data_IF_342483252525
#
_entry.id   IF_342483252525
#
_cell.length_a   1.000
_cell.length_b   1.000
_cell.length_c   1.000
_cell.angle_alpha   90.00
_cell.angle_beta   90.00
_cell.angle_gamma   90.00
#
_symmetry.space_group_name_H-M   'P 1'
#
loop_
_entity.id
_entity.type
_entity.pdbx_description
1 polymer ?
#
# COMPACT_ATOMS: atom_id res chain seq x y z
N UNK A 1 1.73 20.43 44.92
CA UNK A 1 2.84 19.10 44.10
C UNK A 1 4.27 18.97 43.58
N UNK A 2 4.62 18.46 44.30
CA UNK A 2 6.42 18.14 43.84
C UNK A 2 6.14 17.39 42.76
N UNK A 3 7.21 18.44 41.91
CA UNK A 3 7.15 17.79 39.94
C UNK A 3 7.70 16.58 40.34
N UNK A 4 7.29 15.58 39.43
CA UNK A 4 8.27 14.12 38.79
C UNK A 4 9.93 14.50 38.62
N UNK A 5 10.27 15.53 38.52
CA UNK A 5 11.47 16.12 38.56
C UNK A 5 12.23 15.95 39.71
N UNK A 6 11.41 16.56 40.45
CA UNK A 6 11.50 16.51 42.22
C UNK A 6 11.96 15.41 42.74
N UNK A 7 11.00 14.98 42.96
CA UNK A 7 10.82 13.15 43.11
C UNK A 7 11.90 12.22 42.56
N UNK A 8 12.43 12.74 41.57
CA UNK A 8 13.84 12.26 40.97
C UNK A 8 14.75 12.09 41.29
N UNK A 9 15.35 13.73 41.42
CA UNK A 9 16.12 14.40 42.17
C UNK A 9 16.23 14.39 43.70
N UNK A 10 15.63 13.52 44.50
CA UNK A 10 15.50 13.56 46.51
C UNK A 10 16.06 12.01 46.45
N UNK A 11 15.39 11.44 45.00
CA UNK A 11 15.94 9.49 44.99
C UNK A 11 17.30 9.68 44.49
N UNK A 12 17.73 10.48 43.80
CA UNK A 12 19.19 10.74 43.99
C UNK A 12 20.25 10.80 44.90
N UNK A 13 19.61 12.03 46.00
CA UNK A 13 20.65 11.61 47.20
C UNK A 13 21.24 10.99 48.26
N UNK A 14 20.24 9.44 47.63
CA UNK A 14 19.97 8.76 48.88
C UNK A 14 20.86 7.32 48.11
N UNK A 15 20.91 7.23 47.05
CA UNK A 15 21.05 5.80 46.02
C UNK A 15 23.42 5.81 45.70
N UNK A 16 23.80 4.83 46.39
CA UNK A 16 24.94 4.32 45.24
C UNK A 16 24.66 3.96 44.18
N UNK A 17 25.40 4.10 43.10
CA UNK A 17 24.76 4.01 41.71
C UNK A 17 24.38 2.27 41.88
N UNK A 18 23.51 2.15 41.41
CA UNK A 18 22.73 1.08 41.11
C UNK A 18 22.59 1.02 39.58
N UNK A 19 22.31 -0.41 39.23
CA UNK A 19 22.14 -0.28 37.78
C UNK A 19 21.28 0.59 37.12
N UNK A 20 21.44 1.07 35.90
CA UNK A 20 20.08 1.56 35.30
C UNK A 20 19.06 1.20 35.35
N UNK A 21 18.03 1.77 36.02
CA UNK A 21 16.52 1.30 36.00
C UNK A 21 15.82 1.57 34.52
N UNK A 22 15.40 0.19 33.86
CA UNK A 22 14.83 -0.03 33.01
C UNK A 22 13.46 0.74 33.29
N UNK A 23 12.73 1.64 32.70
CA UNK A 23 11.68 2.18 32.96
C UNK A 23 11.01 1.01 31.82
N UNK A 24 9.69 0.39 32.64
CA UNK A 24 9.15 -0.49 32.23
C UNK A 24 7.92 0.31 30.81
N UNK A 25 7.53 -0.22 29.68
CA UNK A 25 6.41 0.04 28.86
C UNK A 25 5.23 0.63 29.50
N UNK A 26 4.78 -0.44 30.20
CA UNK A 26 3.91 -0.60 31.69
C UNK A 26 3.34 0.51 32.52
N UNK A 27 4.81 0.78 32.94
CA UNK A 27 5.35 2.42 33.88
C UNK A 27 4.65 3.63 32.83
N UNK A 28 5.74 3.75 31.59
CA UNK A 28 5.07 4.76 30.46
C UNK A 28 3.68 5.00 30.31
N UNK A 29 3.01 3.62 30.09
CA UNK A 29 1.25 3.72 30.05
C UNK A 29 0.20 4.28 30.97
N UNK A 30 1.06 3.86 32.61
CA UNK A 30 0.24 4.26 33.30
C UNK A 30 0.62 5.76 33.77
N UNK A 31 1.30 6.75 32.87
CA UNK A 31 1.72 7.92 33.34
C UNK A 31 0.31 8.90 32.72
N UNK A 32 -0.04 9.66 33.60
CA UNK A 32 -0.80 11.01 33.15
C UNK A 32 -0.19 11.42 31.63
N UNK A 33 -1.27 12.23 30.80
CA UNK A 33 -0.91 12.78 28.97
C UNK A 33 0.42 14.02 29.58
N UNK A 34 -0.04 14.53 30.80
CA UNK A 34 1.29 16.06 31.06
C UNK A 34 2.92 15.36 31.60
N UNK A 35 2.46 14.49 32.15
CA UNK A 35 3.74 13.34 32.77
C UNK A 35 4.50 12.92 31.21
N UNK A 36 3.77 12.03 30.54
CA UNK A 36 4.42 11.61 29.49
C UNK A 36 4.73 12.43 28.45
N UNK A 37 4.51 13.91 28.56
CA UNK A 37 4.87 14.56 27.75
C UNK A 37 6.31 15.57 28.39
N UNK A 38 6.75 15.59 29.89
CA UNK A 38 7.63 15.64 30.77
C UNK A 38 8.64 14.61 30.23
N UNK A 39 8.31 13.09 30.33
CA UNK A 39 9.13 12.53 30.26
C UNK A 39 10.18 12.78 28.83
N UNK A 40 8.76 12.74 27.78
CA UNK A 40 9.40 12.82 25.85
C UNK A 40 10.65 13.93 26.15
N UNK A 41 10.20 15.11 26.85
CA UNK A 41 10.97 16.18 26.26
C UNK A 41 12.44 16.02 27.29
N UNK A 42 11.94 15.32 28.56
CA UNK A 42 13.66 14.76 29.10
C UNK A 42 14.67 13.84 28.37
N UNK A 43 13.70 13.26 27.37
CA UNK A 43 13.97 11.82 26.53
C UNK A 43 15.53 12.55 25.90
N UNK A 44 14.82 13.71 25.43
CA UNK A 44 15.91 14.08 23.98
C UNK A 44 17.20 14.71 24.59
N UNK A 45 17.45 15.51 26.08
CA UNK A 45 18.62 16.04 25.81
C UNK A 45 19.36 14.45 26.48
N UNK A 46 19.09 13.15 27.23
CA UNK A 46 19.70 12.26 27.64
C UNK A 46 19.95 11.12 25.82
N UNK A 47 18.97 11.36 25.16
CA UNK A 47 19.80 11.03 23.95
C UNK A 47 20.48 11.78 23.08
N UNK A 48 21.22 12.84 23.57
CA UNK A 48 21.80 13.67 22.94
C UNK A 48 23.27 13.30 23.80
N UNK A 49 23.25 13.28 24.89
CA UNK A 49 24.19 12.56 25.74
C UNK A 49 24.82 11.28 25.26
N UNK A 50 23.77 10.39 25.17
CA UNK A 50 24.27 9.39 24.71
C UNK A 50 24.93 9.06 23.21
N UNK A 51 24.32 10.02 22.37
CA UNK A 51 25.27 10.60 21.02
C UNK A 51 26.88 10.80 21.11
N UNK A 52 26.62 11.81 22.05
CA UNK A 52 28.07 11.91 22.84
C UNK A 52 28.83 11.14 23.07
N UNK A 53 28.24 10.38 24.25
CA UNK A 53 29.69 8.71 24.64
C UNK A 53 29.73 8.32 23.56
N UNK A 54 29.03 7.80 22.22
CA UNK A 54 29.08 7.08 20.94
C UNK A 54 30.20 7.49 20.75
N UNK A 55 30.06 9.60 20.37
CA UNK A 55 31.21 9.53 19.19
C UNK A 55 32.77 9.23 20.14
N UNK A 56 32.61 9.71 20.94
CA UNK A 56 33.82 9.94 22.60
C UNK A 56 34.38 7.96 22.13
N UNK A 57 33.57 7.25 22.59
CA UNK A 57 33.74 5.54 22.44
C UNK A 57 34.05 5.42 21.17
N UNK A 58 34.13 5.78 20.10
CA UNK A 58 33.98 5.32 18.78
C UNK A 58 36.10 6.37 18.50
N UNK A 59 36.24 7.37 19.45
CA UNK A 59 37.67 7.89 19.63
C UNK A 59 38.75 7.09 20.09
N UNK A 60 38.00 6.69 21.39
CA UNK A 60 38.77 5.82 22.36
C UNK A 60 39.09 4.77 21.20
N UNK A 61 38.17 4.05 20.88
CA UNK A 61 38.73 2.80 19.69
C UNK A 61 39.69 2.83 18.92
N UNK A 62 39.52 4.12 18.01
CA UNK A 62 40.20 4.20 17.33
C UNK A 62 42.14 4.91 17.75
N UNK A 63 41.91 5.56 18.54
CA UNK A 63 42.95 7.10 18.98
C UNK A 63 43.37 6.51 20.28
N UNK A 64 42.66 6.01 21.31
CA UNK A 64 43.14 5.27 22.19
C UNK A 64 42.61 6.66 23.59
N UNK A 65 42.91 6.48 24.88
CA UNK A 65 42.45 7.33 25.74
C UNK A 65 43.07 8.59 25.86
N UNK A 66 41.87 9.09 26.49
CA UNK A 66 42.44 11.18 26.33
C UNK A 66 43.77 11.02 27.13
N UNK A 67 45.32 11.60 26.20
CA UNK A 67 46.19 11.09 26.34
C UNK A 67 47.14 10.05 26.63
N UNK A 68 46.45 9.38 26.15
CA UNK A 68 47.48 7.84 25.59
C UNK A 68 48.02 7.88 23.82
N UNK A 69 49.12 7.15 23.94
CA UNK A 69 49.53 7.12 22.44
C UNK A 69 49.27 5.60 22.21
N UNK A 70 48.45 5.27 21.38
CA UNK A 70 48.24 3.77 20.86
C UNK A 70 49.03 4.07 19.68
N UNK A 71 49.68 2.50 19.78
CA UNK A 71 49.90 2.37 18.49
C UNK A 71 49.58 2.05 17.25
N UNK A 72 49.94 2.64 16.27
CA UNK A 72 48.90 2.62 15.00
C UNK A 72 49.20 4.04 14.29
N UNK A 73 49.20 5.26 15.34
CA UNK A 73 49.66 6.34 14.32
C UNK A 73 48.21 7.60 14.11
N UNK A 74 47.13 6.97 14.97
CA UNK A 74 45.86 7.56 15.05
C UNK A 74 46.02 8.39 15.69
N UNK A 75 45.90 9.91 15.88
CA UNK A 75 45.54 10.96 16.69
C UNK A 75 44.40 11.69 17.10
N UNK A 76 44.23 12.16 18.34
CA UNK A 76 43.07 12.73 18.69
C UNK A 76 43.41 14.12 17.94
N UNK A 77 42.30 14.57 17.32
CA UNK A 77 42.59 16.07 16.86
C UNK A 77 41.11 16.77 16.97
N UNK A 78 41.14 17.88 17.95
CA UNK A 78 39.99 18.44 18.34
C UNK A 78 38.67 18.15 17.62
N UNK A 79 37.95 18.92 18.04
CA UNK A 79 36.25 18.91 17.76
C UNK A 79 36.10 19.40 16.02
N UNK A 80 35.23 18.85 15.47
CA UNK A 80 34.36 20.01 14.49
C UNK A 80 32.62 20.00 14.91
N UNK A 81 32.29 21.30 14.50
CA UNK A 81 30.65 21.49 14.71
C UNK A 81 29.89 20.71 13.69
N UNK A 82 29.71 19.85 13.93
CA UNK A 82 28.47 18.55 12.83
C UNK A 82 26.96 18.63 13.63
N UNK A 83 26.45 17.73 12.69
CA UNK A 83 24.79 17.14 12.95
C UNK A 83 24.33 15.97 12.97
N UNK A 84 23.54 15.53 13.51
CA UNK A 84 23.22 13.57 13.61
C UNK A 84 21.84 14.33 13.44
N UNK A 85 20.70 12.94 12.42
CA UNK A 85 19.49 12.76 12.30
C UNK A 85 18.74 12.33 13.79
N UNK A 86 18.32 12.76 14.64
CA UNK A 86 17.46 12.51 15.73
C UNK A 86 15.77 12.38 16.17
N UNK A 87 15.23 11.77 15.11
CA UNK A 87 13.63 12.11 15.24
C UNK A 87 12.91 12.55 13.89
N UNK A 88 13.85 12.64 12.49
CA UNK A 88 13.82 13.25 11.00
C UNK A 88 14.54 14.61 11.53
N UNK A 89 14.66 14.86 12.42
CA UNK A 89 15.41 16.06 12.84
C UNK A 89 17.23 16.31 12.67
N UNK A 90 17.71 17.55 12.57
CA UNK A 90 19.39 17.62 12.49
C UNK A 90 19.63 18.02 13.69
N UNK A 91 19.71 17.49 14.67
CA UNK A 91 20.48 18.10 15.84
C UNK A 91 21.58 18.46 15.82
N UNK A 92 22.24 19.96 16.19
CA UNK A 92 23.78 19.82 16.12
C UNK A 92 24.59 19.38 17.04
N UNK A 93 25.96 18.68 17.09
CA UNK A 93 26.58 18.06 17.54
C UNK A 93 27.96 18.65 17.83
N UNK A 94 28.58 18.60 18.40
CA UNK A 94 30.19 18.56 18.77
C UNK A 94 31.02 17.16 18.68
N UNK A 95 31.31 16.81 16.85
CA UNK A 95 31.85 15.61 16.46
C UNK A 95 33.45 15.41 17.10
N UNK A 96 33.82 14.86 18.07
CA UNK A 96 35.47 14.51 17.74
C UNK A 96 36.20 14.21 16.56
N UNK A 97 37.25 14.07 16.02
CA UNK A 97 38.40 13.95 15.07
C UNK A 97 38.96 13.19 15.24
N UNK A 98 39.44 12.40 14.50
CA UNK A 98 40.72 11.54 14.82
C UNK A 98 41.34 11.61 13.04
N UNK A 99 42.33 11.57 13.43
CA UNK A 99 43.58 11.50 12.23
C UNK A 99 44.46 11.00 12.12
N UNK A 100 45.05 10.34 11.12
CA UNK A 100 46.29 9.66 10.75
C UNK A 100 47.36 10.14 9.71
N UNK A 101 48.08 9.12 9.15
CA UNK A 101 48.85 9.73 8.00
C UNK A 101 48.39 10.36 6.99
N UNK A 102 47.21 9.42 6.75
CA UNK A 102 46.74 9.22 5.44
C UNK A 102 45.60 10.32 5.25
N UNK A 103 45.16 11.38 6.48
CA UNK A 103 43.98 12.00 6.66
C UNK A 103 43.00 11.97 7.81
N UNK A 104 41.99 12.51 7.60
CA UNK A 104 40.77 12.14 8.85
C UNK A 104 40.00 11.26 9.03
N UNK A 105 40.04 10.19 9.37
CA UNK A 105 39.48 8.82 9.89
C UNK A 105 38.08 9.30 10.41
N UNK A 106 36.81 8.87 9.38
CA UNK A 106 35.75 8.93 10.04
C UNK A 106 34.65 8.07 11.29
N UNK A 107 34.20 8.49 12.22
CA UNK A 107 33.78 7.73 13.34
C UNK A 107 32.55 6.88 12.87
N UNK A 108 32.48 5.31 13.18
CA UNK A 108 31.53 5.05 12.51
C UNK A 108 30.07 5.06 13.36
N UNK A 109 30.05 5.31 14.73
CA UNK A 109 28.83 6.27 15.24
C UNK A 109 28.21 7.22 14.30
N UNK A 110 29.04 8.05 14.33
CA UNK A 110 29.05 9.38 13.21
C UNK A 110 28.35 9.54 11.93
N UNK A 111 28.51 7.95 11.09
CA UNK A 111 28.70 8.24 9.91
C UNK A 111 26.54 7.21 10.12
N UNK A 112 26.54 5.90 11.02
CA UNK A 112 25.36 5.70 11.64
C UNK A 112 24.54 6.77 11.84
N UNK A 113 24.83 7.64 12.40
CA UNK A 113 23.38 8.36 13.22
C UNK A 113 23.20 9.49 12.16
N UNK A 114 24.05 9.44 10.86
CA UNK A 114 23.76 10.76 9.53
C UNK A 114 23.11 9.83 8.59
N UNK A 115 22.70 8.43 8.62
CA UNK A 115 21.75 7.70 7.57
C UNK A 115 20.45 7.91 7.82
N UNK A 116 19.58 7.46 7.01
CA UNK A 116 18.27 7.87 7.22
C UNK A 116 17.91 7.23 7.90
N UNK A 117 17.04 7.72 8.95
CA UNK A 117 16.12 6.89 10.47
C UNK A 117 15.18 6.76 9.40
N UNK A 118 14.30 5.38 8.67
CA UNK A 118 13.53 4.78 8.04
C UNK A 118 11.89 4.91 9.29
N UNK A 119 12.48 4.97 10.41
CA UNK A 119 10.81 5.30 11.39
C UNK A 119 10.77 6.89 11.14
N UNK A 120 11.30 8.08 11.07
CA UNK A 120 11.35 8.80 11.55
C UNK A 120 10.45 9.35 9.89
N UNK A 121 11.19 8.72 8.65
CA UNK A 121 10.89 9.07 7.30
C UNK A 121 9.33 8.40 7.04
N UNK A 122 8.92 7.57 7.70
CA UNK A 122 7.69 6.57 7.75
C UNK A 122 6.60 7.38 8.86
N UNK A 123 7.11 8.41 9.59
CA UNK A 123 5.93 8.92 10.89
C UNK A 123 5.88 10.00 9.74
N UNK A 124 6.82 10.93 9.44
CA UNK A 124 7.40 11.86 7.98
C UNK A 124 5.93 11.70 7.06
N UNK A 125 5.81 10.78 6.64
CA UNK A 125 5.14 10.17 5.17
C UNK A 125 3.58 10.09 5.30
N UNK A 126 3.36 9.62 6.95
CA UNK A 126 2.40 9.21 7.57
C UNK A 126 1.60 10.27 7.93
N UNK A 127 2.44 10.81 8.63
CA UNK A 127 2.01 12.35 8.76
C UNK A 127 1.21 13.39 7.48
N UNK A 128 1.92 13.33 6.66
CA UNK A 128 1.52 14.04 5.31
C UNK A 128 0.65 13.65 4.74
N UNK A 129 0.51 11.79 4.71
CA UNK A 129 -0.79 11.14 4.02
C UNK A 129 -2.32 11.35 4.79
N UNK A 130 -1.89 11.52 6.20
CA UNK A 130 -2.93 12.33 7.38
C UNK A 130 -3.74 13.09 7.02
N UNK A 131 -2.90 14.60 6.41
CA UNK A 131 -3.17 15.70 5.81
C UNK A 131 -2.60 17.03 6.80
N UNK A 132 -1.39 16.43 7.55
CA UNK A 132 -0.78 17.20 8.11
C UNK A 132 0.26 18.25 6.95
N UNK A 133 -0.07 19.75 6.70
CA UNK A 133 0.63 20.23 5.46
C UNK A 133 1.83 20.63 5.56
N UNK A 134 2.88 19.90 4.63
CA UNK A 134 4.63 20.31 4.86
C UNK A 134 4.40 22.10 5.67
N UNK A 135 3.42 22.90 5.37
CA UNK A 135 3.84 24.11 6.07
C UNK A 135 3.85 23.88 7.38
N UNK A 136 2.64 23.29 8.23
CA UNK A 136 2.61 22.99 9.42
C UNK A 136 2.91 22.25 10.00
N UNK A 137 4.24 21.45 9.53
CA UNK A 137 4.98 20.19 10.46
C UNK A 137 5.70 20.12 11.00
N UNK A 138 6.33 22.04 11.00
CA UNK A 138 6.96 22.35 11.80
C UNK A 138 6.75 22.41 13.29
N UNK A 139 4.97 23.14 13.33
CA UNK A 139 4.25 23.23 14.49
C UNK A 139 3.68 21.78 15.40
N UNK A 140 3.95 21.13 14.78
CA UNK A 140 3.28 19.74 14.66
C UNK A 140 3.90 18.61 14.93
N UNK A 141 5.38 19.10 14.77
CA UNK A 141 6.51 18.16 15.31
C UNK A 141 7.27 18.21 16.64
N UNK A 142 7.68 17.53 17.35
CA UNK A 142 8.65 17.36 18.44
C UNK A 142 9.62 17.89 18.02
N UNK A 143 9.57 19.29 18.74
CA UNK A 143 11.06 19.96 18.62
C UNK A 143 12.46 19.42 19.14
N UNK A 144 13.23 18.96 18.72
CA UNK A 144 14.46 18.94 19.51
C UNK A 144 15.51 20.29 19.47
N UNK A 145 15.68 21.06 21.03
CA UNK A 145 16.29 21.89 21.59
C UNK A 145 17.01 22.21 19.95
N UNK A 146 17.26 23.24 19.57
CA UNK A 146 18.52 23.62 18.27
C UNK A 146 18.50 22.73 17.47
N UNK A 147 17.34 21.89 16.91
CA UNK A 147 17.29 21.33 15.76
C UNK A 147 17.42 21.96 14.50
N UNK A 148 17.40 22.13 13.13
CA UNK A 148 17.23 21.86 11.92
C UNK A 148 16.87 21.09 11.27
N UNK A 149 15.64 21.81 9.92
CA UNK A 149 15.73 20.88 9.51
C UNK A 149 13.84 20.97 9.07
N UNK A 150 13.40 20.99 9.99
CA UNK A 150 12.11 20.95 9.94
C UNK A 150 11.21 22.21 8.88
N UNK A 151 12.13 22.78 8.23
CA UNK A 151 11.38 23.76 7.54
C UNK A 151 10.72 23.22 6.65
N UNK A 152 9.59 23.74 6.14
CA UNK A 152 8.63 23.44 4.78
C UNK A 152 9.42 22.98 3.27
N UNK A 153 10.33 23.34 2.81
CA UNK A 153 11.07 23.00 1.64
C UNK A 153 11.96 21.69 1.92
N UNK A 154 12.59 21.13 3.47
CA UNK A 154 12.95 20.22 3.85
C UNK A 154 11.81 18.57 3.86
N UNK A 155 10.65 19.37 4.75
CA UNK A 155 9.72 18.09 4.81
C UNK A 155 9.13 17.90 2.91
N UNK A 156 8.82 18.53 2.78
CA UNK A 156 8.57 18.12 1.43
C UNK A 156 9.47 17.59 0.77
N UNK A 157 11.11 18.07 0.69
CA UNK A 157 11.84 17.05 -0.12
C UNK A 157 11.87 15.77 0.69
N UNK A 158 12.12 15.80 1.66
CA UNK A 158 11.94 14.19 2.55
C UNK A 158 10.73 13.44 2.14
N UNK A 159 9.65 14.01 2.26
CA UNK A 159 8.22 13.34 1.85
C UNK A 159 8.52 12.59 0.63
N UNK A 160 8.74 13.84 -0.78
CA UNK A 160 9.52 13.54 -2.23
C UNK A 160 10.04 12.30 -2.10
N UNK A 161 11.08 11.97 -1.12
CA UNK A 161 12.14 11.09 -1.33
C UNK A 161 11.67 10.02 -0.77
N UNK A 162 11.32 9.62 0.62
CA UNK A 162 10.35 8.87 0.97
C UNK A 162 9.26 8.36 0.28
N UNK A 163 8.67 9.11 -0.18
CA UNK A 163 7.18 8.59 -1.41
C UNK A 163 7.83 7.95 -2.49
N UNK A 164 8.89 8.41 -3.24
CA UNK A 164 9.50 7.83 -4.51
C UNK A 164 10.47 6.03 -3.95
N UNK A 165 10.69 6.09 -2.98
CA UNK A 165 10.75 4.90 -2.13
C UNK A 165 10.31 4.07 -2.18
N UNK A 166 9.01 4.03 -1.96
CA UNK A 166 8.09 3.61 -1.63
C UNK A 166 7.50 3.30 -2.81
N UNK A 167 6.73 4.13 -4.10
CA UNK A 167 6.58 3.89 -5.56
C UNK A 167 7.65 3.13 -5.99
N UNK A 168 9.20 2.86 -6.08
CA UNK A 168 9.83 1.97 -6.34
C UNK A 168 9.75 0.48 -6.02
N UNK A 169 9.26 -0.08 -4.68
CA UNK A 169 9.57 -0.79 -4.01
C UNK A 169 8.04 -1.42 -4.40
N UNK A 170 7.06 -0.73 -4.39
CA UNK A 170 5.85 -1.19 -4.93
C UNK A 170 5.55 -1.64 -6.38
N UNK A 171 6.61 -1.17 -7.46
CA UNK A 171 6.63 -0.94 -8.74
C UNK A 171 6.95 -2.64 -9.10
N UNK A 172 8.28 -2.51 -7.80
CA UNK A 172 9.51 -3.44 -8.17
C UNK A 172 8.75 -4.71 -7.68
N UNK A 173 7.97 -4.91 -6.85
CA UNK A 173 7.39 -5.74 -5.76
C UNK A 173 7.55 -7.16 -6.15
N UNK A 174 7.89 -8.33 -5.67
CA UNK A 174 7.99 -9.56 -6.21
C UNK A 174 6.15 -10.60 -5.61
N UNK A 175 5.74 -11.00 -6.76
CA UNK A 175 4.73 -11.13 -6.45
C UNK A 175 4.64 -13.31 -6.57
N UNK A 176 5.77 -13.83 -6.61
CA UNK A 176 5.42 -15.11 -6.62
C UNK A 176 5.53 -16.16 -5.57
N UNK A 177 6.36 -15.12 -4.21
CA UNK A 177 5.39 -16.00 -3.16
C UNK A 177 3.55 -15.76 -2.28
N UNK A 178 3.29 -15.29 -3.01
CA UNK A 178 1.79 -15.22 -2.92
C UNK A 178 0.97 -16.49 -4.10
N UNK A 179 -0.06 -17.27 -3.81
CA UNK A 179 -0.85 -17.77 -4.35
C UNK A 179 -2.05 -16.68 -4.85
N UNK A 180 -2.37 -16.29 -6.21
CA UNK A 180 -3.57 -15.69 -6.50
C UNK A 180 -4.25 -16.59 -7.22
N UNK A 181 -5.53 -15.77 -6.69
CA UNK A 181 -6.63 -16.44 -6.94
C UNK A 181 -8.09 -15.61 -7.62
N UNK A 182 -7.89 -14.64 -7.37
CA UNK A 182 -9.05 -13.33 -8.02
C UNK A 182 -7.93 -12.14 -8.47
N UNK A 183 -8.39 -11.92 -9.61
CA UNK A 183 -7.80 -10.05 -9.53
C UNK A 183 -9.25 -9.51 -9.72
N UNK A 184 -8.96 -7.86 -9.36
CA UNK A 184 -9.70 -6.99 -9.84
C UNK A 184 -9.09 -5.71 -10.44
N UNK A 185 -9.22 -5.33 -11.06
CA UNK A 185 -8.68 -4.36 -12.09
C UNK A 185 -10.11 -3.51 -11.88
N UNK A 186 -9.85 -2.02 -11.79
CA UNK A 186 -10.87 -0.52 -11.66
C UNK A 186 -10.00 0.56 -12.34
N UNK A 187 -10.59 0.96 -13.00
CA UNK A 187 -10.02 2.35 -13.19
C UNK A 187 -10.95 3.64 -12.51
N UNK A 188 -10.15 4.58 -11.95
CA UNK A 188 -10.75 5.37 -11.73
C UNK A 188 -9.54 7.04 -11.86
N UNK A 189 -10.90 7.66 -12.46
CA UNK A 189 -9.67 9.33 -12.35
C UNK A 189 -9.00 9.77 -10.68
N UNK A 190 -7.99 9.90 -11.01
CA UNK A 190 -7.29 10.76 -9.93
C UNK A 190 -6.43 11.56 -10.34
N UNK A 191 -7.03 12.64 -9.78
CA UNK A 191 -6.31 13.78 -10.10
C UNK A 191 -6.28 14.48 -11.07
N UNK A 192 -7.17 14.16 -12.42
CA UNK A 192 -7.35 14.35 -13.66
C UNK A 192 -7.06 13.18 -14.42
N UNK A 193 -6.42 12.48 -14.27
CA UNK A 193 -5.62 11.23 -14.85
C UNK A 193 -6.71 9.65 -14.49
N UNK A 194 -6.58 9.50 -15.93
CA UNK A 194 -6.98 7.92 -15.38
C UNK A 194 -6.14 6.73 -14.95
N UNK A 195 -6.51 6.48 -13.57
CA UNK A 195 -5.63 5.30 -13.18
C UNK A 195 -6.48 3.78 -12.98
N UNK A 196 -5.62 2.80 -13.69
CA UNK A 196 -6.25 1.61 -13.34
C UNK A 196 -5.54 0.90 -12.17
N UNK A 197 -6.08 0.15 -11.36
CA UNK A 197 -5.17 -0.61 -10.17
C UNK A 197 -5.85 -1.71 -10.01
N UNK A 198 -5.21 -2.88 -9.91
CA UNK A 198 -4.85 -4.03 -9.79
C UNK A 198 -4.91 -4.41 -8.27
N UNK A 199 -5.93 -5.23 -7.68
CA UNK A 199 -6.07 -6.03 -6.39
C UNK A 199 -6.26 -7.42 -6.50
N UNK A 200 -4.79 -8.16 -6.13
CA UNK A 200 -5.29 -9.73 -6.19
C UNK A 200 -5.68 -10.24 -4.67
N UNK A 201 -6.55 -11.36 -4.51
CA UNK A 201 -7.12 -12.01 -3.98
C UNK A 201 -6.49 -13.35 -3.99
N UNK A 202 -5.40 -13.31 -2.13
CA UNK A 202 -4.86 -14.98 -2.72
C UNK A 202 -6.12 -15.79 -2.06
N UNK A 203 -5.30 -17.41 -2.41
CA UNK A 203 -6.06 -18.53 -1.88
C UNK A 203 -6.50 -18.39 -0.99
N UNK A 204 -5.96 -17.95 0.26
CA UNK A 204 -6.41 -17.84 1.87
C UNK A 204 -7.34 -16.72 2.01
N UNK A 205 -7.70 -15.61 1.01
CA UNK A 205 -8.42 -14.63 1.30
C UNK A 205 -8.19 -13.18 1.60
N UNK A 206 -6.89 -13.15 1.86
CA UNK A 206 -6.12 -11.84 1.76
C UNK A 206 -5.98 -11.07 0.72
N UNK A 207 -5.81 -9.56 0.57
CA UNK A 207 -6.04 -8.74 -0.78
C UNK A 207 -4.62 -7.99 -0.27
N UNK A 208 -4.42 -7.63 -1.67
CA UNK A 208 -2.82 -7.54 -2.02
C UNK A 208 -3.16 -6.35 -2.94
N UNK A 209 -2.32 -5.36 -3.21
CA UNK A 209 -2.19 -4.56 -4.34
C UNK A 209 -1.28 -4.40 -5.19
N UNK A 210 -1.42 -5.31 -6.09
CA UNK A 210 -0.10 -5.39 -6.74
C UNK A 210 0.24 -4.55 -8.00
N UNK A 211 -0.65 -3.60 -7.69
CA UNK A 211 0.07 -2.51 -8.80
C UNK A 211 -0.96 -1.38 -9.45
N UNK A 212 -0.39 -0.10 -10.18
CA UNK A 212 -1.30 0.35 -11.00
C UNK A 212 -0.39 0.67 -12.33
N UNK A 213 -1.41 1.05 -13.32
CA UNK A 213 -1.08 2.09 -14.64
C UNK A 213 -1.72 3.36 -14.42
N UNK A 214 -1.21 4.52 -14.93
CA UNK A 214 -1.54 5.69 -15.49
C UNK A 214 -2.30 5.06 -17.21
N UNK A 215 -3.83 5.23 -17.54
CA UNK A 215 -3.90 5.00 -18.31
C UNK A 215 -5.27 5.87 -18.81
N UNK A 216 -5.22 7.17 -19.27
CA UNK A 216 -6.41 8.39 -19.63
C UNK A 216 -8.00 7.39 -20.19
N UNK A 217 -7.42 6.56 -21.38
CA UNK A 217 -8.62 5.42 -21.47
C UNK A 217 -8.51 4.13 -20.95
N UNK A 218 -9.42 2.99 -20.84
CA UNK A 218 -8.67 1.51 -20.23
C UNK A 218 -8.83 0.77 -21.81
N UNK A 219 -7.34 1.39 -22.58
CA UNK A 219 -6.63 1.17 -23.51
C UNK A 219 -6.18 -0.21 -23.28
N UNK A 220 -6.32 -1.53 -24.32
CA UNK A 220 -5.74 -2.16 -23.86
C UNK A 220 -3.81 -2.63 -24.37
N UNK A 221 -3.48 -1.27 -25.30
CA UNK A 221 -2.02 -1.12 -25.30
C UNK A 221 -1.46 -0.55 -24.36
N UNK A 222 -2.36 -0.04 -23.23
CA UNK A 222 -1.54 0.36 -22.04
C UNK A 222 -1.73 -1.25 -20.71
N UNK A 223 -2.63 -1.51 -20.69
CA UNK A 223 -2.99 -2.50 -19.98
C UNK A 223 -2.63 -4.17 -20.01
N UNK A 224 -2.50 -4.07 -20.82
CA UNK A 224 -1.70 -5.41 -21.64
C UNK A 224 -0.26 -5.30 -21.28
N UNK A 225 0.40 -4.66 -21.77
CA UNK A 225 1.99 -4.38 -20.94
C UNK A 225 1.92 -4.62 -19.20
N UNK A 226 0.64 -3.58 -18.85
CA UNK A 226 0.90 -3.99 -17.07
C UNK A 226 0.15 -4.78 -16.75
N UNK A 227 -0.29 -5.62 -17.16
CA UNK A 227 -0.89 -6.79 -16.65
C UNK A 227 0.39 -8.01 -17.13
N UNK A 228 0.93 -7.73 -18.10
CA UNK A 228 2.38 -8.72 -18.26
C UNK A 228 3.51 -8.16 -17.48
N UNK A 229 3.38 -7.10 -16.94
CA UNK A 229 4.37 -6.82 -16.02
C UNK A 229 4.11 -7.73 -14.66
N UNK A 230 3.18 -7.80 -14.18
CA UNK A 230 2.45 -8.62 -13.17
C UNK A 230 3.17 -9.97 -13.48
N UNK A 231 2.99 -10.53 -14.34
CA UNK A 231 3.79 -11.88 -14.76
C UNK A 231 4.97 -11.76 -14.52
N UNK A 232 6.03 -11.27 -15.29
CA UNK A 232 7.01 -11.18 -15.12
C UNK A 232 7.64 -10.76 -13.56
N UNK A 233 6.66 -10.58 -12.61
CA UNK A 233 6.61 -10.19 -11.25
C UNK A 233 6.54 -11.09 -10.16
N UNK A 234 5.73 -12.17 -11.07
CA UNK A 234 5.95 -13.90 -10.49
C UNK A 234 4.30 -13.81 -10.21
N UNK A 235 3.37 -12.84 -10.69
CA UNK A 235 2.05 -13.17 -10.34
C UNK A 235 1.46 -14.36 -11.50
N UNK A 236 1.37 -15.67 -10.93
CA UNK A 236 1.04 -16.95 -11.30
C UNK A 236 -0.17 -17.25 -11.68
N UNK A 237 -0.49 -17.40 -13.11
CA UNK A 237 -2.16 -17.83 -13.46
C UNK A 237 -1.69 -19.32 -13.96
N UNK A 238 -0.86 -19.62 -14.14
CA UNK A 238 -0.98 -21.20 -14.19
C UNK A 238 -1.89 -22.27 -14.11
N UNK A 239 -2.74 -21.90 -12.89
CA UNK A 239 -3.93 -22.82 -11.99
C UNK A 239 -4.92 -22.25 -12.35
N UNK A 240 -5.20 -20.98 -13.14
CA UNK A 240 -6.42 -20.43 -13.34
C UNK A 240 -6.72 -19.48 -12.46
N UNK A 241 -7.08 -18.14 -13.26
CA UNK A 241 -7.84 -17.13 -12.16
C UNK A 241 -8.54 -16.21 -12.59
N UNK A 242 -9.77 -16.11 -12.07
CA UNK A 242 -10.71 -15.27 -12.12
C UNK A 242 -10.52 -13.89 -11.99
N UNK A 243 -10.81 -12.48 -13.37
CA UNK A 243 -10.84 -10.92 -13.43
C UNK A 243 -12.13 -10.65 -13.43
N UNK A 244 -12.35 -10.02 -12.37
CA UNK A 244 -13.03 -9.00 -12.14
C UNK A 244 -12.99 -7.73 -12.08
N UNK A 245 -13.95 -7.17 -13.41
CA UNK A 245 -13.81 -5.79 -14.67
C UNK A 245 -15.01 -5.03 -13.50
N UNK A 246 -15.08 -4.29 -14.33
CA UNK A 246 -16.13 -3.09 -14.29
C UNK A 246 -17.07 -3.18 -15.99
N UNK A 247 -16.25 -3.54 -16.85
CA UNK A 247 -16.81 -4.22 -18.19
C UNK A 247 -16.41 -3.08 -19.31
N UNK A 248 -15.10 -2.74 -19.05
CA UNK A 248 -14.32 -1.74 -20.26
C UNK A 248 -13.75 -2.92 -21.23
N UNK A 249 -14.41 -2.63 -22.46
CA UNK A 249 -13.85 -2.89 -23.98
C UNK A 249 -12.21 -3.42 -23.65
N UNK A 250 -11.77 -2.18 -23.14
CA UNK A 250 -10.19 -2.65 -23.27
C UNK A 250 -9.25 -3.17 -22.03
N UNK A 251 -10.28 -3.18 -20.89
CA UNK A 251 -9.74 -4.20 -19.86
C UNK A 251 -9.86 -5.44 -20.58
N UNK A 252 -10.94 -6.07 -20.83
CA UNK A 252 -11.48 -7.38 -21.56
C UNK A 252 -10.24 -7.67 -22.57
N UNK A 253 -9.77 -7.01 -23.18
CA UNK A 253 -8.91 -7.07 -24.45
C UNK A 253 -7.20 -7.54 -23.98
N UNK A 254 -7.50 -6.20 -22.86
CA UNK A 254 -6.17 -6.79 -21.85
C UNK A 254 -5.99 -7.92 -21.44
N UNK A 255 -7.08 -8.30 -20.73
CA UNK A 255 -6.94 -9.90 -20.06
C UNK A 255 -6.29 -10.81 -20.95
N UNK A 256 -7.58 -10.81 -22.19
CA UNK A 256 -7.23 -11.71 -22.81
C UNK A 256 -5.49 -11.74 -23.70
N UNK A 257 -5.36 -10.47 -23.82
CA UNK A 257 -3.84 -10.60 -24.43
C UNK A 257 -2.61 -11.09 -23.87
N UNK A 258 -2.84 -10.57 -22.11
CA UNK A 258 -1.98 -10.82 -21.32
C UNK A 258 -2.21 -12.50 -21.06
N UNK A 259 -3.08 -12.88 -20.28
CA UNK A 259 -3.70 -14.15 -19.42
C UNK A 259 -3.72 -15.66 -20.60
N UNK A 260 -4.20 -15.25 -21.75
CA UNK A 260 -4.88 -16.42 -22.60
C UNK A 260 -4.14 -16.38 -23.87
N UNK A 261 -3.09 -16.13 -23.60
CA UNK A 261 -2.43 -15.96 -25.43
C UNK A 261 -1.81 -17.77 -25.09
N UNK A 262 -2.03 -18.26 -26.12
CA UNK A 262 -1.37 -19.59 -25.71
C UNK A 262 -2.52 -20.65 -25.64
N UNK A 263 -2.44 -20.44 -24.23
CA UNK A 263 -3.40 -21.36 -23.17
C UNK A 263 -4.25 -20.49 -22.29
N UNK A 264 -5.56 -20.99 -22.20
CA UNK A 264 -6.36 -20.40 -21.34
C UNK A 264 -6.39 -20.65 -19.89
N UNK A 265 -5.82 -19.17 -19.59
CA UNK A 265 -6.00 -19.08 -18.24
C UNK A 265 -6.60 -18.04 -17.05
N UNK A 266 -7.16 -17.45 -17.62
CA UNK A 266 -7.98 -16.40 -17.34
C UNK A 266 -9.94 -16.33 -17.24
N UNK A 267 -10.75 -16.00 -16.66
CA UNK A 267 -11.87 -15.97 -17.04
C UNK A 267 -12.62 -14.29 -16.18
N UNK A 268 -13.13 -13.93 -17.02
CA UNK A 268 -13.77 -12.45 -16.57
C UNK A 268 -15.01 -12.89 -16.09
N UNK A 269 -15.25 -12.43 -14.76
CA UNK A 269 -16.32 -11.76 -14.14
C UNK A 269 -16.54 -10.52 -14.37
N UNK A 270 -17.84 -9.94 -15.15
CA UNK A 270 -18.29 -8.15 -15.22
C UNK A 270 -19.26 -8.14 -14.32
N UNK A 271 -18.61 -6.71 -13.63
CA UNK A 271 -19.13 -6.00 -12.80
C UNK A 271 -20.39 -6.11 -12.99
N UNK A 272 -21.81 -7.08 -11.78
CA UNK A 272 -23.14 -6.35 -12.10
C UNK A 272 -23.82 -5.54 -12.06
N UNK A 273 -23.28 -4.71 -10.86
CA UNK A 273 -23.47 -3.28 -10.19
C UNK A 273 -23.62 -2.41 -11.52
N UNK A 274 -21.97 -2.26 -12.18
CA UNK A 274 -21.10 -1.69 -13.28
C UNK A 274 -22.74 -1.59 -14.98
N UNK A 275 -23.03 -2.85 -14.48
CA UNK A 275 -23.58 -2.96 -15.60
C UNK A 275 -25.09 -3.09 -15.83
N UNK A 276 -25.43 -3.09 -14.86
CA UNK A 276 -27.03 -2.93 -14.36
C UNK A 276 -27.55 -1.21 -14.07
N UNK A 277 -26.35 -0.27 -14.18
CA UNK A 277 -26.32 0.98 -13.74
C UNK A 277 -26.15 1.62 -15.54
N UNK A 278 -25.12 0.90 -16.32
CA UNK A 278 -25.14 0.75 -17.90
C UNK A 278 -26.42 0.73 -18.60
N UNK A 279 -27.32 -0.26 -18.55
CA UNK A 279 -28.49 -0.62 -18.90
C UNK A 279 -29.93 0.49 -18.23
N UNK A 280 -29.42 0.77 -17.59
CA UNK A 280 -30.55 1.49 -16.33
C UNK A 280 -30.55 2.82 -17.03
N UNK A 281 -29.30 4.12 -16.80
CA UNK A 281 -29.24 5.06 -17.45
C UNK A 281 -29.33 5.82 -18.85
N UNK A 282 -29.97 4.50 -19.44
CA UNK A 282 -30.51 4.88 -20.77
C UNK A 282 -32.01 4.66 -20.73
N UNK A 283 -32.62 4.71 -19.97
CA UNK A 283 -33.80 4.44 -19.64
C UNK A 283 -34.96 5.56 -18.96
N UNK A 284 -35.85 6.06 -19.35
CA UNK A 284 -36.70 6.97 -18.32
C UNK A 284 -36.09 6.93 -17.13
N UNK A 285 -36.15 8.55 -16.39
CA UNK A 285 -35.51 8.02 -15.16
C UNK A 285 -37.02 7.96 -13.85
N UNK A 286 -38.12 8.05 -14.33
CA UNK A 286 -39.47 7.43 -13.66
C UNK A 286 -39.51 5.85 -13.63
N UNK A 287 -38.51 4.84 -14.50
CA UNK A 287 -38.56 3.51 -14.72
C UNK A 287 -37.47 2.61 -14.01
N UNK A 288 -36.16 3.50 -14.19
CA UNK A 288 -34.70 3.34 -13.89
C UNK A 288 -34.71 2.64 -12.02
N UNK A 289 -35.53 2.89 -11.08
CA UNK A 289 -35.94 2.54 -9.83
C UNK A 289 -36.37 0.97 -9.95
N UNK A 290 -37.34 0.80 -11.24
CA UNK A 290 -37.78 -0.56 -10.87
C UNK A 290 -36.97 -1.48 -11.81
N UNK A 291 -36.46 -0.81 -12.89
CA UNK A 291 -35.70 -1.87 -13.41
C UNK A 291 -33.95 -1.97 -12.84
N UNK A 292 -33.48 -1.19 -12.17
CA UNK A 292 -32.45 -1.69 -11.15
C UNK A 292 -32.99 -2.74 -10.36
N UNK A 293 -34.27 -2.69 -9.31
CA UNK A 293 -34.39 -3.84 -9.00
C UNK A 293 -35.07 -5.33 -9.57
N UNK A 294 -35.21 -5.31 -11.17
CA UNK A 294 -35.41 -6.34 -11.71
C UNK A 294 -34.47 -7.32 -12.24
N UNK A 295 -33.29 -6.34 -12.62
CA UNK A 295 -31.98 -6.80 -13.29
C UNK A 295 -31.28 -7.40 -11.67
N UNK A 296 -31.37 -6.68 -10.59
CA UNK A 296 -31.30 -7.28 -9.30
C UNK A 296 -31.59 -8.41 -8.93
N UNK A 297 -32.68 -8.78 -8.94
CA UNK A 297 -33.44 -9.86 -9.03
C UNK A 297 -32.85 -10.91 -9.97
N UNK A 298 -32.70 -10.96 -10.66
CA UNK A 298 -32.26 -11.50 -12.22
C UNK A 298 -31.09 -12.26 -11.74
N UNK A 299 -30.33 -10.98 -11.56
CA UNK A 299 -28.66 -12.00 -10.97
C UNK A 299 -28.74 -12.83 -9.63
N UNK A 300 -29.87 -12.44 -8.75
CA UNK A 300 -29.46 -12.93 -7.47
C UNK A 300 -29.75 -14.65 -7.26
N UNK A 301 -30.38 -14.77 -9.06
CA UNK A 301 -31.21 -16.21 -8.92
C UNK A 301 -29.98 -17.15 -8.62
N UNK A 302 -30.14 -18.23 -8.06
CA UNK A 302 -29.19 -19.64 -7.55
C UNK A 302 -28.28 -20.09 -8.72
N UNK A 303 -29.04 -20.29 -9.42
CA UNK A 303 -28.24 -21.16 -10.45
C UNK A 303 -28.11 -20.07 -11.76
N UNK A 304 -27.04 -20.63 -12.82
CA UNK A 304 -26.74 -20.35 -14.29
C UNK A 304 -28.05 -19.94 -15.19
N UNK A 305 -28.47 -21.31 -15.02
CA UNK A 305 -29.91 -21.78 -16.13
C UNK A 305 -31.09 -20.76 -15.38
N UNK A 306 -31.24 -20.55 -14.25
CA UNK A 306 -32.28 -19.57 -14.05
C UNK A 306 -32.17 -17.82 -14.09
N UNK A 307 -31.11 -17.75 -13.65
CA UNK A 307 -30.65 -16.62 -13.69
C UNK A 307 -30.42 -15.65 -15.13
N UNK A 308 -29.63 -16.79 -16.16
CA UNK A 308 -29.62 -16.53 -17.28
C UNK A 308 -31.33 -16.54 -18.04
N UNK A 309 -31.77 -17.40 -17.96
CA UNK A 309 -33.46 -17.29 -18.63
C UNK A 309 -33.95 -15.79 -17.79
N UNK A 310 -33.65 -15.42 -16.75
CA UNK A 310 -34.53 -14.26 -16.17
C UNK A 310 -33.93 -13.29 -17.14
N UNK A 311 -32.33 -13.18 -17.32
CA UNK A 311 -32.31 -11.62 -17.75
C UNK A 311 -32.61 -12.27 -19.43
N UNK A 312 -32.73 -13.20 -20.09
CA UNK A 312 -33.38 -13.07 -21.29
C UNK A 312 -34.60 -12.54 -21.59
N UNK A 313 -35.16 -12.56 -20.16
CA UNK A 313 -36.97 -12.67 -20.53
C UNK A 313 -36.36 -10.82 -20.29
N UNK A 314 -35.80 -10.09 -19.56
CA UNK A 314 -35.52 -8.79 -19.10
C UNK A 314 -35.13 -8.43 -20.56
N UNK A 315 -34.16 -9.25 -21.15
CA UNK A 315 -33.29 -8.56 -22.53
C UNK A 315 -34.59 -8.21 -23.17
N UNK A 316 -35.41 -9.44 -23.46
CA UNK A 316 -36.88 -9.29 -24.94
C UNK A 316 -37.61 -8.15 -24.65
N UNK A 317 -37.63 -7.86 -22.97
CA UNK A 317 -38.26 -6.42 -22.90
C UNK A 317 -37.98 -5.34 -23.39
N UNK A 318 -36.78 -5.27 -22.82
CA UNK A 318 -35.88 -4.51 -23.20
C UNK A 318 -36.04 -3.67 -24.79
N UNK A 319 -35.75 -5.07 -25.75
CA UNK A 319 -35.84 -4.85 -27.25
C UNK A 319 -37.04 -4.01 -27.39
N UNK A 320 -37.99 -3.85 -26.91
CA UNK A 320 -39.46 -3.80 -27.44
C UNK A 320 -39.59 -2.03 -26.96
N UNK A 321 -38.42 -1.78 -25.51
CA UNK A 321 -38.51 -0.36 -25.03
C UNK A 321 -37.79 0.48 -25.54
N UNK A 322 -36.57 0.07 -25.48
CA UNK A 322 -35.27 0.77 -25.66
C UNK A 322 -34.06 0.01 -26.39
N UNK A 323 -34.06 -0.14 -27.65
CA UNK A 323 -33.19 -1.21 -28.25
C UNK A 323 -31.27 -1.10 -27.48
N UNK A 324 -31.35 0.36 -27.13
CA UNK A 324 -29.98 1.18 -26.31
C UNK A 324 -29.84 0.23 -25.15
N UNK A 325 -30.49 -0.08 -24.44
CA UNK A 325 -30.40 -0.55 -22.97
C UNK A 325 -30.59 -2.26 -23.66
N UNK A 326 -31.24 -2.90 -24.42
CA UNK A 326 -31.43 -4.28 -24.56
C UNK A 326 -29.94 -4.26 -25.31
N UNK A 327 -29.04 -4.02 -25.74
CA UNK A 327 -27.79 -3.95 -26.86
C UNK A 327 -26.59 -3.49 -25.56
N UNK A 328 -26.79 -2.51 -24.44
CA UNK A 328 -25.87 -2.94 -23.69
C UNK A 328 -26.56 -3.10 -22.52
N UNK A 329 -27.59 -4.25 -22.08
CA UNK A 329 -27.38 -5.42 -21.21
C UNK A 329 -27.25 -7.09 -22.32
N UNK A 330 -26.96 -7.29 -23.62
CA UNK A 330 -26.46 -7.89 -24.25
C UNK A 330 -24.95 -7.98 -24.14
N UNK A 331 -24.39 -6.70 -24.08
CA UNK A 331 -23.08 -6.42 -24.59
C UNK A 331 -22.50 -7.16 -23.28
N UNK A 332 -21.56 -8.15 -22.88
CA UNK A 332 -20.90 -9.12 -22.12
C UNK A 332 -21.69 -9.93 -21.11
N UNK A 333 -23.09 -10.33 -21.16
CA UNK A 333 -23.69 -10.65 -20.74
C UNK A 333 -23.16 -12.31 -20.05
N UNK A 334 -23.11 -12.97 -20.51
CA UNK A 334 -22.11 -14.06 -20.30
C UNK A 334 -21.03 -14.00 -19.64
N UNK A 335 -20.63 -12.66 -19.04
CA UNK A 335 -19.67 -12.68 -18.51
C UNK A 335 -19.84 -11.86 -17.05
N UNK A 336 -21.33 -11.51 -16.93
CA UNK A 336 -22.19 -11.24 -16.14
C UNK A 336 -22.41 -12.39 -15.14
N UNK A 337 -22.83 -13.56 -15.57
CA UNK A 337 -22.95 -15.13 -15.00
C UNK A 337 -21.45 -15.93 -14.80
N UNK A 338 -20.31 -15.34 -15.05
CA UNK A 338 -19.23 -16.85 -14.58
C UNK A 338 -19.49 -16.81 -13.31
N UNK A 339 -19.83 -16.09 -12.15
CA UNK A 339 -20.08 -16.91 -11.05
C UNK A 339 -20.75 -17.78 -11.15
N UNK A 340 -22.04 -18.06 -11.59
CA UNK A 340 -22.35 -18.99 -11.45
C UNK A 340 -22.80 -20.16 -12.42
N UNK A 341 -22.17 -19.56 -14.00
CA UNK A 341 -21.54 -20.89 -14.40
C UNK A 341 -20.64 -21.36 -14.00
N UNK A 342 -19.65 -21.24 -12.96
CA UNK A 342 -18.81 -21.75 -11.92
C UNK A 342 -18.96 -22.67 -10.98
N UNK A 343 -20.95 -22.27 -10.62
CA UNK A 343 -21.50 -23.03 -9.50
C UNK A 343 -21.21 -22.10 -8.35
N UNK A 344 -20.63 -20.90 -8.12
CA UNK A 344 -19.76 -20.34 -6.94
C UNK A 344 -20.40 -19.29 -6.80
N UNK A 345 -21.67 -18.75 -7.33
CA UNK A 345 -22.11 -18.04 -6.53
C UNK A 345 -23.21 -17.48 -5.82
N UNK A 346 -23.34 -18.34 -5.06
CA UNK A 346 -23.99 -18.17 -3.72
C UNK A 346 -23.45 -18.63 -2.32
N UNK A 347 -22.02 -18.68 -3.03
CA UNK A 347 -20.58 -18.52 -1.78
C UNK A 347 -19.91 -17.56 -1.67
N UNK A 348 -19.52 -17.16 -3.24
CA UNK A 348 -18.37 -15.89 -3.74
C UNK A 348 -19.68 -15.03 -3.77
N UNK A 349 -20.48 -14.90 -4.46
CA UNK A 349 -21.19 -13.59 -5.02
C UNK A 349 -21.32 -12.30 -4.54
N UNK A 350 -21.54 -12.64 -2.95
CA UNK A 350 -21.20 -11.43 -1.85
C UNK A 350 -20.09 -10.40 -2.29
N UNK A 351 -18.56 -11.25 -2.44
CA UNK A 351 -17.64 -10.29 -2.83
C UNK A 351 -16.58 -10.30 -4.02
N UNK A 352 -17.13 -11.22 -5.19
CA UNK A 352 -16.99 -11.12 -6.67
C UNK A 352 -17.82 -10.55 -7.42
N UNK A 353 -18.88 -10.50 -7.31
CA UNK A 353 -20.08 -10.20 -8.41
C UNK A 353 -19.88 -9.08 -8.71
N UNK A 354 -19.51 -8.02 -8.14
CA UNK A 354 -18.96 -6.69 -8.25
C UNK A 354 -17.31 -6.26 -7.89
N UNK A 355 -16.94 -4.98 -8.44
CA UNK A 355 -15.58 -3.86 -8.04
C UNK A 355 -15.91 -4.09 -6.79
N UNK A 356 -16.53 -3.46 -5.88
CA UNK A 356 -16.54 -3.20 -4.97
C UNK A 356 -15.59 -3.37 -3.73
N UNK A 357 -14.95 -4.67 -4.13
CA UNK A 357 -13.62 -4.99 -3.26
C UNK A 357 -12.50 -3.64 -3.39
N UNK A 358 -12.44 -3.07 -4.78
CA UNK A 358 -11.31 -2.32 -4.99
C UNK A 358 -11.45 -0.82 -5.06
N UNK A 359 -12.86 -0.65 -5.55
CA UNK A 359 -14.11 0.49 -5.31
C UNK A 359 -13.45 1.22 -3.87
N UNK A 360 -14.18 0.24 -2.66
CA UNK A 360 -13.54 0.48 -1.45
C UNK A 360 -12.04 1.04 -1.10
N UNK A 361 -11.49 0.99 -1.56
CA UNK A 361 -9.83 1.05 -1.54
C UNK A 361 -9.43 2.57 -2.29
N UNK A 362 -9.88 2.75 -3.68
CA UNK A 362 -10.03 3.73 -4.31
C UNK A 362 -10.40 4.90 -3.48
N UNK A 363 -11.62 5.10 -2.67
CA UNK A 363 -12.44 5.85 -2.37
C UNK A 363 -11.30 6.11 -0.62
N UNK A 364 -10.40 5.13 0.14
CA UNK A 364 -9.96 5.45 0.64
C UNK A 364 -8.33 6.19 0.13
N UNK A 365 -8.11 6.10 -0.76
CA UNK A 365 -7.17 6.83 -1.89
C UNK A 365 -7.59 8.48 -1.93
N UNK A 366 -8.74 8.45 -2.45
CA UNK A 366 -9.64 10.10 -2.30
C UNK A 366 -9.43 10.96 -1.11
N UNK A 367 -9.61 9.85 0.24
CA UNK A 367 -9.84 10.44 1.19
C UNK A 367 -8.20 10.96 1.78
N UNK A 368 -7.00 10.18 1.66
CA UNK A 368 -5.60 10.48 1.59
C UNK A 368 -5.31 11.50 0.67
N UNK A 369 -5.48 11.72 -0.14
CA UNK A 369 -5.61 12.91 -1.36
C UNK A 369 -5.98 14.48 -1.30
N UNK A 370 -7.30 14.28 -0.39
CA UNK A 370 -7.94 15.34 -0.60
C UNK A 370 -7.81 16.16 -0.06
N UNK A 371 -6.84 16.51 1.19
CA UNK A 371 -6.21 17.49 1.19
C UNK A 371 -5.27 17.95 0.30
N UNK A 372 -4.60 17.47 -0.88
CA UNK A 372 -3.79 17.99 -1.81
C UNK A 372 -4.65 19.33 -2.71
N UNK A 373 -4.18 20.70 -2.89
CA UNK A 373 -4.47 21.35 -3.10
C UNK A 373 -4.29 21.45 -4.34
N UNK A 374 -2.90 21.04 -4.67
CA UNK A 374 -2.59 20.98 -6.85
C UNK A 374 -1.46 19.96 -6.66
N UNK A 375 -2.11 19.33 -7.91
CA UNK A 375 -0.71 18.71 -8.51
C UNK A 375 -0.21 19.04 -9.78
N UNK A 376 1.39 18.59 -9.20
CA UNK A 376 2.37 19.77 -10.27
C UNK A 376 2.64 18.74 -11.49
N UNK A 377 2.34 17.52 -11.22
CA UNK A 377 3.30 16.51 -12.27
C UNK A 377 2.81 14.89 -11.96
N UNK A 378 2.51 14.29 -12.92
CA UNK A 378 1.67 12.25 -12.62
C UNK A 378 2.86 12.03 -11.85
N UNK A 379 4.33 12.06 -11.72
CA UNK A 379 5.13 11.89 -10.77
C UNK A 379 4.64 11.82 -9.33
N UNK A 380 4.10 13.26 -9.00
CA UNK A 380 3.66 13.67 -7.98
C UNK A 380 2.36 12.39 -7.47
N UNK A 381 1.05 12.91 -8.40
CA UNK A 381 0.51 11.89 -8.44
C UNK A 381 0.81 10.22 -7.89
N UNK A 382 1.66 9.63 -9.20
CA UNK A 382 2.15 8.06 -8.91
C UNK A 382 3.09 7.94 -7.29
N UNK A 383 3.42 8.87 -6.86
CA UNK A 383 4.40 8.89 -5.39
C UNK A 383 2.72 8.83 -4.68
N UNK A 384 2.22 9.90 -4.27
CA UNK A 384 0.74 9.78 -3.49
C UNK A 384 -0.23 8.09 -4.02
N UNK A 385 -0.25 8.12 -5.16
CA UNK A 385 -1.40 6.30 -4.96
C UNK A 385 -0.64 5.53 -4.26
N UNK A 386 0.50 5.11 -4.83
CA UNK A 386 1.39 4.34 -4.01
C UNK A 386 1.74 4.19 -2.70
N UNK A 387 2.00 5.49 -2.11
CA UNK A 387 1.63 5.78 -0.72
C UNK A 387 0.75 5.24 -0.11
N UNK A 388 -0.27 5.96 -0.57
CA UNK A 388 -1.67 5.72 -0.27
C UNK A 388 -1.64 4.20 -0.11
N UNK A 389 -2.04 3.69 -1.49
CA UNK A 389 -2.28 2.11 -1.78
C UNK A 389 -1.16 1.35 -0.30
N UNK A 390 -0.04 1.43 -0.53
CA UNK A 390 0.81 0.82 1.15
C UNK A 390 0.32 1.11 1.99
N UNK A 391 -0.11 2.11 2.51
CA UNK A 391 -0.76 2.68 4.05
C UNK A 391 -2.02 1.54 4.00
N UNK A 392 -2.58 1.59 2.84
CA UNK A 392 -4.36 0.97 3.39
C UNK A 392 -4.06 -0.41 3.08
N UNK A 393 -3.26 -0.79 2.41
CA UNK A 393 -3.22 -2.59 2.44
C UNK A 393 -3.22 -3.13 3.39
N UNK A 394 -1.94 -3.40 4.75
CA UNK A 394 -2.14 -3.46 6.09
C UNK A 394 -3.82 -3.78 6.73
N UNK A 395 -4.16 -2.86 6.39
CA UNK A 395 -5.71 -2.71 7.03
C UNK A 395 -6.65 -3.69 6.21
N UNK A 396 -6.40 -3.86 5.16
CA UNK A 396 -7.56 -4.69 3.79
C UNK A 396 -7.93 -5.69 4.86
N UNK A 397 -9.43 -6.48 5.35
CA UNK A 397 -9.94 -7.54 5.75
C UNK A 397 -10.02 -8.19 4.35
N UNK A 398 -9.85 -9.65 4.91
CA UNK A 398 -10.74 -10.70 3.82
C UNK A 398 -11.48 -10.92 3.10
N UNK A 399 -11.74 -11.05 1.91
CA UNK A 399 -12.90 -11.17 1.43
C UNK A 399 -13.85 -12.39 2.05
N UNK A 400 -15.26 -12.33 2.30
CA UNK A 400 -16.31 -12.41 2.92
C UNK A 400 -16.42 -14.29 1.72
N UNK A 401 -16.95 -15.18 2.51
CA UNK A 401 -16.56 -16.37 1.91
C UNK A 401 -15.19 -16.92 1.15
N UNK A 402 -14.14 -16.45 2.03
CA UNK A 402 -12.33 -16.96 1.52
C UNK A 402 -12.67 -18.47 1.62
N UNK A 403 -13.36 -18.85 2.63
CA UNK A 403 -13.46 -20.83 2.89
C UNK A 403 -13.52 -21.01 1.49
N UNK A 404 -14.50 -20.92 0.75
CA UNK A 404 -15.09 -21.09 -0.56
C UNK A 404 -13.86 -21.07 -1.38
N UNK A 405 -13.06 -20.30 -0.96
CA UNK A 405 -12.15 -20.29 -2.90
C UNK A 405 -11.42 -21.29 -2.68
N UNK A 406 -11.05 -22.56 -2.66
CA UNK A 406 -10.90 -23.73 -2.98
C UNK A 406 -11.73 -24.32 -3.92
N UNK A 407 -13.12 -24.14 -3.66
CA UNK A 407 -14.30 -24.12 -4.91
C UNK A 407 -14.00 -23.56 -5.97
N UNK A 408 -13.97 -22.32 -6.08
CA UNK A 408 -13.40 -21.61 -7.27
C UNK A 408 -12.45 -22.26 -8.04
N UNK A 409 -10.92 -22.52 -7.27
CA UNK A 409 -10.12 -23.34 -7.92
C UNK A 409 -10.73 -24.34 -8.78
N UNK A 410 -11.02 -25.09 -8.02
CA UNK A 410 -11.72 -26.20 -9.10
C UNK A 410 -12.22 -26.17 -9.97
N UNK A 411 -13.16 -25.18 -9.48
CA UNK A 411 -13.99 -24.68 -10.88
C UNK A 411 -13.06 -24.20 -12.23
N UNK A 412 -12.54 -23.09 -11.82
CA UNK A 412 -11.75 -22.53 -12.65
C UNK A 412 -10.41 -23.72 -13.50
N UNK A 413 -10.01 -24.59 -12.81
CA UNK A 413 -9.31 -25.32 -13.45
C UNK A 413 -10.11 -26.48 -14.20
N UNK A 414 -11.43 -26.72 -13.84
CA UNK A 414 -12.47 -27.44 -14.60
C UNK A 414 -12.77 -26.69 -15.96
N UNK A 415 -13.10 -25.40 -15.57
CA UNK A 415 -13.57 -25.02 -16.99
C UNK A 415 -12.53 -23.90 -17.92
N UNK A 416 -11.35 -24.09 -17.41
CA UNK A 416 -10.01 -24.00 -18.37
C UNK A 416 -9.19 -24.84 -18.57
N UNK A 417 -10.03 -26.42 -18.27
CA UNK A 417 -9.10 -27.49 -18.78
C UNK A 417 -7.87 -27.60 -18.61
N UNK A 418 -7.43 -27.13 -17.32
CA UNK A 418 -5.92 -27.17 -16.64
C UNK A 418 -6.04 -28.33 -16.57
N UNK A 419 -4.82 -29.49 -16.56
CA UNK A 419 -4.37 -30.35 -16.69
C UNK A 419 -4.86 -31.17 -17.69
N UNK A 420 -5.84 -31.41 -18.61
CA UNK A 420 -6.12 -31.96 -19.64
C UNK A 420 -4.54 -31.97 -20.75
N UNK A 421 -4.09 -30.83 -20.75
CA UNK A 421 -2.96 -30.82 -21.47
C UNK A 421 -1.39 -31.34 -21.14
N UNK A 422 -1.73 -31.17 -20.15
CA UNK A 422 -0.66 -32.43 -18.82
C UNK A 422 -0.45 -33.73 -19.34
N UNK A 423 -1.65 -34.44 -19.04
CA UNK A 423 -2.27 -35.75 -19.56
C UNK A 423 -1.26 -36.40 -21.42
N UNK A 424 -2.26 -35.23 -22.23
CA UNK A 424 -1.71 -35.30 -23.44
C UNK A 424 -0.29 -35.32 -23.89
N UNK A 425 0.38 -34.77 -23.30
CA UNK A 425 1.72 -34.46 -23.68
C UNK A 425 2.26 -35.88 -22.61
N UNK A 426 1.78 -36.25 -21.80
CA UNK A 426 2.38 -37.35 -20.99
C UNK A 426 2.12 -38.59 -21.67
N UNK A 427 1.51 -39.07 -22.74
CA UNK A 427 0.55 -40.29 -23.45
C UNK A 427 1.46 -39.85 -24.56
N UNK A 428 1.71 -38.67 -25.12
CA UNK A 428 3.08 -38.18 -26.68
C UNK A 428 4.40 -38.44 -25.97
N UNK A 429 4.66 -38.63 -25.16
CA UNK A 429 6.40 -38.78 -24.70
C UNK A 429 5.94 -40.19 -24.43
#
# INVERSE_FOLDING_TARGET
MESILQAAARRKKSRRMGEPEVVSREEVEGLGLDARVELIRALIPLGLLQVGEMLEADVEELAGARWARKAGGLRRHGTNRGSVRLAGQWAPVRVPRVRGEAGEVPLPSYRALRLADGAADERLLRSVLYGLSCRNYEGAALEVPGALGLTKSSVSRAFVEASAARLKAFQERDLSGEDFLVLFLDGKSFADDGMVVALGVTAGGEKRLLGFVQSDTESSQVLAPFLRSLLERGLNVAQGILVVVDGGKGLRKAVELAFNRGARRALVQRCQWHKRENVVRLLPKGEQVLWRKRLARAWERPTYGEARSALLRLHTELEERNLSAAASLEEGFEETLTLHRLGVFALLGRSLKTTNCIESVLSLVEERCAKVDRWANSRQKHRWLAASLLDIEPRLRRIKGYRHLPKLREALQRELEIGKEHAASEEAA
#
